data_IF_315134310758
#
_entry.id   IF_315134310758
#
_cell.length_a   1.000
_cell.length_b   1.000
_cell.length_c   1.000
_cell.angle_alpha   90.00
_cell.angle_beta   90.00
_cell.angle_gamma   90.00
#
_symmetry.space_group_name_H-M   'P 1'
#
loop_
_entity.id
_entity.type
_entity.pdbx_description
1 polymer ?
#
# COMPACT_ATOMS: atom_id res chain seq x y z
N UNK A 1 -8.89 11.06 -33.57
CA UNK A 1 -8.93 11.58 -31.77
C UNK A 1 -9.36 10.27 -30.93
N UNK A 2 -9.16 9.71 -29.87
CA UNK A 2 -9.61 8.54 -28.99
C UNK A 2 -10.99 9.18 -28.85
N UNK A 3 -11.59 8.16 -29.25
CA UNK A 3 -13.02 7.73 -28.85
C UNK A 3 -13.82 8.11 -27.20
N UNK A 4 -12.69 7.49 -26.20
CA UNK A 4 -12.69 7.29 -25.01
C UNK A 4 -11.30 8.28 -24.31
N UNK A 5 -11.31 8.64 -23.28
CA UNK A 5 -10.00 8.66 -22.23
C UNK A 5 -10.14 7.98 -20.90
N UNK A 6 -8.88 7.48 -20.41
CA UNK A 6 -9.09 6.59 -19.31
C UNK A 6 -8.08 7.75 -18.08
N UNK A 7 -8.52 8.09 -17.19
CA UNK A 7 -7.74 9.03 -16.63
C UNK A 7 -7.16 8.64 -15.31
N UNK A 8 -5.82 8.46 -14.93
CA UNK A 8 -5.16 8.00 -13.73
C UNK A 8 -5.72 8.40 -12.30
N UNK A 9 -6.15 9.50 -12.41
CA UNK A 9 -7.21 10.18 -11.09
C UNK A 9 -8.01 10.83 -11.12
N UNK A 10 -8.76 11.33 -10.69
CA UNK A 10 -10.44 12.00 -11.11
C UNK A 10 -10.28 13.32 -10.19
N UNK A 11 -9.31 13.92 -9.89
CA UNK A 11 -9.13 14.66 -8.67
C UNK A 11 -9.11 16.11 -9.81
N UNK A 12 -9.65 17.39 -9.71
CA UNK A 12 -10.02 18.67 -10.38
C UNK A 12 -8.73 18.58 -11.25
N UNK A 13 -7.98 19.27 -10.52
CA UNK A 13 -6.32 19.42 -10.65
C UNK A 13 -5.44 18.12 -11.84
N UNK A 14 -5.79 17.36 -11.09
CA UNK A 14 -5.23 16.19 -12.79
C UNK A 14 -6.21 16.17 -13.79
N UNK A 15 -7.09 16.05 -13.92
CA UNK A 15 -8.19 16.85 -14.94
C UNK A 15 -7.77 17.02 -15.53
N UNK A 16 -7.40 18.55 -15.47
CA UNK A 16 -6.88 19.91 -16.00
C UNK A 16 -5.67 19.73 -16.63
N UNK A 17 -4.65 18.96 -16.08
CA UNK A 17 -3.44 18.32 -16.33
C UNK A 17 -3.48 17.59 -17.62
N UNK A 18 -4.13 16.65 -17.37
CA UNK A 18 -4.53 15.69 -18.56
C UNK A 18 -5.45 16.39 -19.70
N UNK A 19 -5.95 16.96 -19.24
CA UNK A 19 -6.50 18.10 -20.74
C UNK A 19 -5.61 18.95 -21.44
N UNK A 20 -4.94 19.52 -20.98
CA UNK A 20 -3.32 20.32 -20.96
C UNK A 20 -2.61 19.34 -21.74
N UNK A 21 -2.25 18.33 -20.74
CA UNK A 21 -1.09 17.66 -21.73
C UNK A 21 -1.91 16.94 -22.97
N UNK A 22 -3.22 16.66 -23.28
CA UNK A 22 -3.50 15.66 -24.39
C UNK A 22 -4.00 17.10 -25.62
N UNK A 23 -3.99 18.30 -25.09
CA UNK A 23 -3.62 19.42 -25.94
C UNK A 23 -2.41 19.59 -26.62
N UNK A 24 -1.47 19.54 -25.97
CA UNK A 24 0.08 19.80 -26.20
C UNK A 24 0.59 18.36 -26.97
N UNK A 25 0.16 17.20 -26.67
CA UNK A 25 0.23 16.33 -27.69
C UNK A 25 -0.53 15.89 -29.47
N UNK A 26 -1.65 16.80 -29.21
CA UNK A 26 -2.12 16.60 -30.33
C UNK A 26 -1.92 17.58 -31.51
N UNK A 27 -1.22 18.95 -30.54
CA UNK A 27 -0.64 20.18 -31.10
C UNK A 27 0.82 19.44 -31.60
N UNK A 28 1.27 18.74 -30.84
CA UNK A 28 2.66 18.81 -31.41
C UNK A 28 2.54 17.36 -32.38
N UNK A 29 1.35 16.76 -33.17
CA UNK A 29 0.90 15.92 -34.37
C UNK A 29 0.92 16.76 -34.93
N UNK A 30 0.26 17.50 -35.15
CA UNK A 30 -0.53 19.11 -36.09
C UNK A 30 0.77 19.72 -37.03
N UNK A 31 1.51 20.45 -35.72
CA UNK A 31 2.77 20.61 -36.19
C UNK A 31 3.79 19.92 -37.15
N UNK A 32 4.02 18.68 -36.40
CA UNK A 32 4.73 17.86 -37.24
C UNK A 32 4.08 17.07 -38.67
N UNK A 33 2.92 17.22 -38.67
CA UNK A 33 2.08 16.59 -39.61
C UNK A 33 1.70 17.36 -41.00
N UNK A 34 2.20 18.39 -40.58
CA UNK A 34 1.72 19.88 -41.74
C UNK A 34 2.76 20.35 -42.08
N UNK A 35 4.07 20.14 -40.92
CA UNK A 35 5.14 20.86 -41.10
C UNK A 35 5.33 22.66 -40.57
N UNK A 36 4.64 22.82 -39.99
CA UNK A 36 4.02 24.39 -39.29
C UNK A 36 4.96 24.47 -38.20
N UNK A 37 5.12 25.87 -38.50
CA UNK A 37 6.78 26.22 -37.25
C UNK A 37 5.48 27.26 -36.57
N UNK A 38 4.81 26.99 -35.08
CA UNK A 38 4.55 27.51 -34.10
C UNK A 38 5.53 28.36 -33.84
N UNK A 39 6.54 28.19 -33.43
CA UNK A 39 7.22 29.01 -32.52
C UNK A 39 7.38 30.57 -33.65
N UNK A 40 7.84 30.31 -35.19
CA UNK A 40 8.22 31.24 -36.10
C UNK A 40 6.38 31.90 -36.09
N UNK A 41 5.62 31.51 -36.18
CA UNK A 41 4.37 32.00 -36.14
C UNK A 41 4.28 33.24 -35.21
N UNK A 42 4.27 32.25 -33.72
CA UNK A 42 3.91 33.56 -32.68
C UNK A 42 5.48 34.69 -32.87
N UNK A 43 5.89 34.47 -33.16
CA UNK A 43 6.97 35.74 -33.39
C UNK A 43 6.77 36.35 -34.56
N UNK A 44 5.90 36.21 -35.31
CA UNK A 44 5.82 37.02 -37.04
C UNK A 44 4.20 37.59 -36.09
N UNK A 45 3.52 37.17 -35.26
CA UNK A 45 2.32 37.35 -34.71
C UNK A 45 2.07 37.90 -33.17
N UNK A 46 3.05 38.88 -32.96
CA UNK A 46 2.43 39.52 -31.61
C UNK A 46 2.36 38.59 -30.46
N UNK A 47 3.18 36.70 -30.23
CA UNK A 47 3.30 36.67 -29.53
C UNK A 47 1.93 35.76 -29.09
N UNK A 48 1.35 35.70 -30.28
CA UNK A 48 0.21 34.68 -30.02
C UNK A 48 0.30 33.26 -30.89
N UNK A 49 -0.10 32.01 -30.03
CA UNK A 49 -0.06 30.83 -31.06
C UNK A 49 -2.17 30.93 -31.75
N UNK A 50 -1.95 30.40 -32.66
CA UNK A 50 -3.21 29.91 -33.41
C UNK A 50 -4.26 28.89 -32.79
N UNK A 51 -3.15 28.17 -31.72
CA UNK A 51 -3.95 26.86 -31.43
C UNK A 51 -4.42 27.88 -30.00
N UNK A 52 -4.54 28.54 -29.33
CA UNK A 52 -4.81 29.24 -28.32
C UNK A 52 -6.36 29.76 -28.45
N UNK A 53 -6.34 29.80 -29.61
CA UNK A 53 -8.20 30.42 -29.84
C UNK A 53 -9.03 29.12 -29.93
N UNK A 54 -8.61 27.66 -29.82
CA UNK A 54 -9.17 26.49 -29.88
C UNK A 54 -8.70 25.50 -28.29
N UNK A 55 -7.73 25.85 -27.64
CA UNK A 55 -7.43 25.10 -26.27
C UNK A 55 -8.79 25.32 -25.98
N UNK A 56 -9.54 25.50 -25.38
CA UNK A 56 -10.57 25.76 -24.80
C UNK A 56 -11.95 24.45 -25.39
N UNK A 57 -12.09 24.91 -26.25
CA UNK A 57 -12.98 23.90 -26.98
C UNK A 57 -12.32 22.04 -26.91
N UNK A 58 -11.31 22.44 -27.27
CA UNK A 58 -10.64 21.27 -27.29
C UNK A 58 -10.59 20.39 -25.85
N UNK A 59 -10.28 21.45 -24.91
CA UNK A 59 -10.22 20.71 -23.61
C UNK A 59 -11.58 20.06 -22.79
N UNK A 60 -12.70 20.84 -23.22
CA UNK A 60 -13.92 20.09 -23.29
C UNK A 60 -14.52 18.96 -23.72
N UNK A 61 -13.52 19.04 -25.19
CA UNK A 61 -14.32 17.69 -25.79
C UNK A 61 -13.39 16.54 -25.22
N UNK A 62 -11.82 16.79 -25.20
CA UNK A 62 -11.22 15.67 -23.68
C UNK A 62 -12.05 15.62 -22.53
N UNK A 63 -12.71 16.88 -22.11
CA UNK A 63 -13.73 15.82 -20.44
C UNK A 63 -14.73 15.30 -21.16
N UNK A 64 -15.45 15.74 -21.85
CA UNK A 64 -16.80 15.15 -22.26
C UNK A 64 -16.30 13.98 -22.78
N UNK A 65 -14.97 13.00 -23.27
CA UNK A 65 -14.95 11.59 -23.35
C UNK A 65 -14.38 10.46 -21.93
N UNK A 66 -13.91 11.65 -21.56
CA UNK A 66 -13.43 11.09 -19.95
C UNK A 66 -14.62 9.84 -19.90
N UNK A 67 -13.74 9.01 -19.18
CA UNK A 67 -14.33 7.81 -18.51
C UNK A 67 -13.95 7.32 -17.16
N UNK A 68 -15.26 7.66 -16.39
CA UNK A 68 -14.76 7.14 -14.89
C UNK A 68 -14.80 5.67 -15.05
N UNK A 69 -13.39 4.93 -15.08
CA UNK A 69 -13.38 3.74 -14.49
C UNK A 69 -12.53 3.16 -13.47
N UNK A 70 -13.39 3.34 -12.75
CA UNK A 70 -13.07 2.75 -10.98
C UNK A 70 -12.31 1.70 -10.72
N UNK A 71 -12.46 0.77 -11.64
CA UNK A 71 -11.82 -0.76 -11.63
C UNK A 71 -10.04 -0.28 -12.17
N UNK A 72 -10.10 0.62 -13.07
CA UNK A 72 -8.57 1.12 -13.59
C UNK A 72 -7.98 2.17 -12.26
N UNK A 73 -9.00 2.59 -11.92
CA UNK A 73 -8.38 3.48 -10.67
C UNK A 73 -7.62 3.18 -9.05
N UNK A 74 -8.66 1.62 -8.92
CA UNK A 74 -8.21 0.90 -7.67
C UNK A 74 -6.94 0.00 -8.03
N UNK A 75 -6.76 -0.64 -9.21
CA UNK A 75 -5.67 -1.02 -9.78
C UNK A 75 -4.17 -0.33 -9.85
N UNK A 76 -4.79 0.70 -10.24
CA UNK A 76 -3.27 2.29 -10.45
C UNK A 76 -3.24 2.42 -8.93
N UNK A 77 -4.33 2.80 -7.75
CA UNK A 77 -3.99 2.81 -6.08
C UNK A 77 -2.87 1.32 -5.51
N UNK A 78 -3.31 0.16 -6.06
CA UNK A 78 -3.20 -0.84 -5.44
C UNK A 78 -1.35 -1.41 -6.27
N UNK A 79 -0.83 -0.89 -7.26
CA UNK A 79 0.00 -0.83 -7.62
C UNK A 79 1.31 -0.02 -7.17
N UNK A 80 0.75 1.24 -7.27
CA UNK A 80 1.25 2.21 -5.87
C UNK A 80 1.60 1.91 -4.97
N UNK A 81 0.75 1.23 -3.53
CA UNK A 81 1.38 0.77 -2.33
C UNK A 81 1.54 -0.36 -2.39
N UNK A 82 1.90 -1.31 -3.97
CA UNK A 82 2.74 -2.13 -3.70
C UNK A 82 4.25 -1.91 -3.74
N UNK A 83 4.34 -1.23 -5.53
CA UNK A 83 5.39 -0.71 -5.52
C UNK A 83 6.71 0.01 -4.29
N UNK A 84 5.49 1.03 -3.44
CA UNK A 84 6.21 1.46 -2.40
C UNK A 84 6.51 0.88 -1.32
N UNK A 85 5.39 -0.30 -0.50
CA UNK A 85 5.91 -1.38 0.09
C UNK A 85 7.52 -1.69 -0.41
N UNK A 86 7.34 -2.51 -1.77
CA UNK A 86 8.48 -3.40 -2.20
C UNK A 86 9.96 -2.10 -2.09
N UNK A 87 9.28 -0.95 -2.04
CA UNK A 87 10.32 -0.11 -2.36
C UNK A 87 11.41 -0.12 -0.74
N UNK A 88 10.29 -0.04 -0.02
CA UNK A 88 10.56 0.35 1.64
C UNK A 88 11.30 -0.82 1.96
N UNK A 89 10.90 -2.00 1.74
CA UNK A 89 11.83 -3.47 2.05
C UNK A 89 13.12 -3.63 1.58
N UNK A 90 13.21 -2.61 0.28
CA UNK A 90 14.48 -2.98 -0.28
C UNK A 90 15.10 -1.94 0.16
N UNK A 91 15.12 -0.37 0.67
CA UNK A 91 15.79 0.45 1.19
C UNK A 91 16.29 0.44 2.51
N UNK A 92 15.69 -1.05 3.38
CA UNK A 92 16.00 -1.53 4.30
C UNK A 92 16.88 -2.14 4.71
N UNK A 93 17.48 -2.89 3.55
CA UNK A 93 18.25 -3.95 3.63
C UNK A 93 19.88 -3.65 2.69
N UNK A 94 19.61 -1.73 2.62
CA UNK A 94 21.03 -1.27 1.85
C UNK A 94 20.32 -1.81 0.65
N UNK A 95 19.66 -1.23 -0.26
CA UNK A 95 19.18 -0.94 -1.26
C UNK A 95 19.07 -2.27 -2.37
N UNK A 96 19.39 -3.46 -1.68
CA UNK A 96 19.85 -4.92 -2.89
C UNK A 96 18.65 -6.06 -1.62
N UNK A 97 17.69 -6.88 -2.50
CA UNK A 97 17.66 -7.76 -1.44
C UNK A 97 17.29 -9.00 -3.14
N UNK A 98 18.17 -9.96 -2.64
CA UNK A 98 17.86 -11.16 -3.38
C UNK A 98 16.61 -11.95 -3.25
N UNK A 99 16.26 -12.34 -4.07
CA UNK A 99 14.43 -13.47 -3.98
C UNK A 99 14.82 -14.96 -4.78
N UNK A 100 16.42 -15.24 -5.49
CA UNK A 100 16.06 -16.54 -5.53
C UNK A 100 17.87 -16.97 -4.84
N UNK A 101 18.65 -15.60 -4.14
CA UNK A 101 19.92 -15.98 -3.17
C UNK A 101 19.81 -15.50 -2.32
N UNK A 102 20.02 -15.58 -0.95
CA UNK A 102 19.93 -14.59 0.02
C UNK A 102 20.99 -13.79 0.37
N UNK A 103 21.66 -12.96 -0.66
CA UNK A 103 22.27 -11.62 -0.66
C UNK A 103 21.52 -10.39 -0.27
N UNK A 104 22.21 -9.77 0.41
CA UNK A 104 21.74 -8.08 1.33
C UNK A 104 22.27 -7.71 0.75
N UNK A 105 22.32 -5.94 0.34
CA UNK A 105 23.27 -5.22 0.20
C UNK A 105 24.02 -5.36 -0.89
N UNK A 106 23.96 -6.12 -1.15
CA UNK A 106 25.38 -6.85 -2.33
C UNK A 106 24.70 -7.75 -3.31
N UNK A 107 25.23 -7.40 -4.95
CA UNK A 107 24.69 -7.97 -6.09
C UNK A 107 25.53 -9.32 -5.88
N UNK A 108 24.14 -10.48 -6.23
CA UNK A 108 24.15 -11.95 -6.30
C UNK A 108 25.27 -12.71 -7.31
N UNK A 109 26.10 -11.74 -8.09
CA UNK A 109 26.52 -11.89 -9.43
C UNK A 109 28.33 -11.40 -8.28
N UNK A 110 28.28 -10.41 -7.02
CA UNK A 110 29.38 -10.29 -6.52
C UNK A 110 29.96 -11.00 -5.31
N UNK A 111 28.98 -12.23 -4.55
CA UNK A 111 29.53 -12.86 -3.27
C UNK A 111 28.60 -13.70 -3.73
N UNK A 112 28.91 -15.14 -3.44
CA UNK A 112 28.20 -16.20 -3.19
C UNK A 112 27.11 -16.30 -1.90
N UNK A 113 26.05 -16.93 -2.16
CA UNK A 113 25.01 -16.65 -1.09
C UNK A 113 23.86 -18.02 -1.62
N UNK A 114 23.51 -18.60 -0.31
CA UNK A 114 22.44 -19.72 -0.35
C UNK A 114 21.28 -19.29 -0.76
N UNK A 115 21.13 -20.09 -1.92
CA UNK A 115 19.81 -20.54 -2.65
C UNK A 115 17.93 -20.18 -1.35
N UNK A 116 17.02 -19.36 -1.53
CA UNK A 116 15.74 -19.71 -1.35
C UNK A 116 15.27 -21.50 -1.81
N UNK A 117 14.38 -21.60 -1.24
CA UNK A 117 13.16 -22.76 -1.90
C UNK A 117 12.33 -22.19 -3.23
N UNK A 118 12.13 -20.99 -2.81
CA UNK A 118 11.02 -20.77 -3.61
C UNK A 118 11.76 -19.17 -4.04
N UNK A 119 11.51 -18.32 -4.90
CA UNK A 119 11.58 -17.02 -5.68
C UNK A 119 10.40 -17.07 -6.43
N UNK A 120 10.08 -15.54 -6.10
CA UNK A 120 8.92 -15.43 -7.39
C UNK A 120 8.57 -15.33 -8.37
N UNK A 121 7.99 -15.35 -9.64
CA UNK A 121 7.74 -15.81 -11.21
C UNK A 121 7.06 -14.48 -11.47
N UNK A 122 7.45 -13.78 -12.37
CA UNK A 122 6.51 -12.54 -12.41
C UNK A 122 6.75 -12.34 -14.36
N UNK A 123 5.58 -11.83 -14.50
CA UNK A 123 5.47 -11.38 -15.87
C UNK A 123 5.47 -9.67 -16.21
N UNK A 124 5.93 -9.16 -17.12
CA UNK A 124 6.42 -8.29 -17.51
C UNK A 124 6.17 -7.60 -18.58
N UNK A 125 5.62 -6.30 -18.87
CA UNK A 125 5.16 -5.19 -19.84
C UNK A 125 5.59 -4.28 -20.03
N UNK A 126 6.81 -4.13 -20.83
CA UNK A 126 7.65 -2.79 -20.90
C UNK A 126 7.38 -2.57 -22.81
N UNK A 127 6.64 -1.69 -22.86
CA UNK A 127 5.99 -1.13 -24.16
C UNK A 127 7.36 -0.29 -25.04
N UNK A 128 8.27 -0.51 -24.47
CA UNK A 128 9.97 0.13 -25.25
C UNK A 128 10.24 -1.38 -25.79
N UNK A 129 10.47 -2.48 -25.62
CA UNK A 129 10.55 -3.59 -26.16
C UNK A 129 9.41 -3.89 -27.22
N UNK A 130 9.06 -3.70 -28.33
CA UNK A 130 8.08 -4.31 -29.22
C UNK A 130 8.23 -5.67 -29.27
N UNK A 131 7.56 -6.44 -28.09
CA UNK A 131 7.54 -7.79 -28.32
C UNK A 131 6.47 -8.04 -29.01
N UNK A 132 6.54 -9.48 -29.65
CA UNK A 132 5.93 -10.22 -30.48
C UNK A 132 4.65 -11.13 -29.37
N UNK A 133 3.63 -10.50 -29.07
CA UNK A 133 2.89 -10.94 -27.87
C UNK A 133 2.78 -12.23 -27.24
N UNK A 134 3.79 -12.08 -26.39
CA UNK A 134 3.74 -13.38 -25.27
C UNK A 134 3.60 -12.60 -23.92
N UNK A 135 3.02 -13.46 -22.86
CA UNK A 135 3.60 -12.93 -21.46
C UNK A 135 4.43 -14.30 -21.03
N UNK A 136 5.87 -14.05 -21.41
CA UNK A 136 6.86 -14.82 -20.58
C UNK A 136 7.15 -14.64 -19.64
N UNK A 137 7.01 -15.63 -18.30
CA UNK A 137 7.10 -15.30 -16.96
C UNK A 137 8.86 -15.91 -17.03
N UNK A 138 9.30 -14.41 -16.01
CA UNK A 138 10.93 -14.36 -15.51
C UNK A 138 10.89 -14.60 -14.11
N UNK A 139 11.66 -15.48 -13.16
CA UNK A 139 12.40 -15.65 -12.10
C UNK A 139 12.58 -14.66 -11.64
N UNK A 140 12.20 -13.69 -10.18
CA UNK A 140 12.83 -12.41 -9.99
C UNK A 140 14.10 -13.41 -9.26
N UNK A 141 15.17 -12.50 -9.50
CA UNK A 141 16.80 -13.15 -8.80
C UNK A 141 17.22 -12.49 -7.45
N UNK A 142 16.33 -10.52 -8.07
CA UNK A 142 17.08 -9.67 -7.26
C UNK A 142 15.83 -8.59 -7.10
N UNK A 143 15.97 -7.75 -6.09
CA UNK A 143 15.29 -6.37 -6.32
C UNK A 143 16.61 -5.57 -5.92
N UNK A 144 16.46 -4.08 -6.59
CA UNK A 144 17.39 -2.99 -6.19
C UNK A 144 17.03 -1.68 -6.37
N UNK A 145 17.49 -0.93 -5.79
CA UNK A 145 17.68 0.54 -5.90
C UNK A 145 18.99 1.11 -7.10
N UNK A 146 18.85 1.89 -8.21
CA UNK A 146 19.94 1.86 -9.19
C UNK A 146 20.66 3.06 -8.14
N UNK A 147 21.89 3.47 -8.67
CA UNK A 147 22.56 4.98 -8.55
C UNK A 147 21.46 6.12 -8.72
N UNK A 148 20.36 6.04 -9.59
CA UNK A 148 19.68 7.13 -9.87
C UNK A 148 18.01 7.12 -9.06
N UNK A 149 18.04 6.32 -7.85
CA UNK A 149 16.93 6.02 -7.41
C UNK A 149 15.93 5.62 -7.65
N UNK A 150 16.28 4.42 -8.88
CA UNK A 150 15.00 4.07 -9.63
C UNK A 150 15.04 2.17 -9.10
N UNK A 151 13.78 2.03 -8.71
CA UNK A 151 13.38 0.67 -8.17
C UNK A 151 13.32 -0.58 -9.49
N UNK A 152 14.48 -1.58 -9.39
CA UNK A 152 14.71 -2.23 -10.29
C UNK A 152 14.66 -3.59 -10.27
N UNK A 153 14.03 -4.56 -10.59
CA UNK A 153 14.65 -5.95 -10.37
C UNK A 153 14.98 -7.04 -11.30
N UNK A 154 16.38 -7.54 -11.13
CA UNK A 154 16.86 -8.55 -11.92
C UNK A 154 15.90 -9.88 -12.46
N UNK A 155 15.70 -10.02 -13.20
CA UNK A 155 14.81 -11.01 -14.13
C UNK A 155 15.35 -12.10 -14.90
N UNK A 156 15.32 -13.39 -14.71
CA UNK A 156 16.28 -14.77 -15.08
C UNK A 156 14.88 -15.54 -15.84
N UNK A 157 15.32 -15.05 -17.44
CA UNK A 157 14.25 -15.88 -18.69
C UNK A 157 14.24 -16.91 -18.83
N UNK A 158 13.34 -17.79 -19.48
CA UNK A 158 13.53 -19.00 -20.44
C UNK A 158 14.61 -19.40 -20.89
N UNK A 159 15.22 -18.63 -21.71
CA UNK A 159 16.68 -18.62 -22.14
C UNK A 159 17.67 -18.69 -21.00
N UNK A 160 17.08 -18.25 -19.95
CA UNK A 160 18.62 -18.48 -18.39
C UNK A 160 19.23 -17.26 -18.72
N UNK A 161 19.04 -16.22 -19.20
CA UNK A 161 19.74 -14.91 -19.32
C UNK A 161 18.96 -13.55 -18.27
N UNK A 162 20.09 -13.13 -17.73
CA UNK A 162 19.30 -12.47 -16.69
C UNK A 162 19.11 -10.97 -17.38
N UNK A 163 18.42 -9.72 -17.19
CA UNK A 163 18.08 -8.82 -17.69
C UNK A 163 17.30 -7.79 -16.28
N UNK A 164 17.61 -6.26 -16.52
CA UNK A 164 16.66 -5.56 -15.28
C UNK A 164 15.78 -5.27 -15.87
N UNK A 165 14.73 -5.04 -15.23
CA UNK A 165 13.47 -4.31 -15.67
C UNK A 165 12.91 -3.22 -14.49
N UNK A 166 12.32 -2.04 -14.94
CA UNK A 166 11.61 -1.20 -14.03
C UNK A 166 10.50 -1.62 -13.40
N UNK A 167 10.69 -1.74 -11.87
CA UNK A 167 9.31 -2.84 -10.75
C UNK A 167 8.07 -2.29 -11.38
N UNK A 168 8.12 -1.24 -11.99
CA UNK A 168 6.79 -0.62 -12.74
C UNK A 168 6.14 -0.79 -14.14
N UNK A 169 6.79 -2.27 -14.69
CA UNK A 169 7.06 -2.65 -15.20
C UNK A 169 6.05 -4.40 -15.32
N UNK A 170 5.91 -4.74 -13.84
CA UNK A 170 5.94 -6.05 -13.73
C UNK A 170 4.43 -5.70 -13.57
N UNK A 171 3.70 -6.82 -13.66
CA UNK A 171 2.46 -6.85 -13.92
C UNK A 171 1.79 -6.84 -12.31
N UNK A 172 0.13 -6.54 -12.14
CA UNK A 172 -0.23 -5.91 -10.36
C UNK A 172 -0.67 -7.26 -10.31
N UNK A 173 -0.20 -8.80 -10.52
CA UNK A 173 -0.07 -9.65 -10.17
C UNK A 173 1.20 -10.21 -9.35
N UNK A 174 1.66 -9.91 -10.40
CA UNK A 174 3.65 -10.02 -9.90
C UNK A 174 4.42 -9.11 -9.16
N UNK A 175 3.00 -8.38 -8.88
CA UNK A 175 3.99 -7.45 -7.52
C UNK A 175 2.96 -7.97 -6.83
N UNK A 176 1.85 -8.28 -6.51
CA UNK A 176 1.54 -9.04 -5.23
C UNK A 176 2.40 -10.32 -4.47
N UNK A 177 2.61 -11.17 -5.88
CA UNK A 177 3.48 -12.34 -5.52
C UNK A 177 4.77 -11.58 -5.27
N UNK A 178 5.67 -10.39 -5.81
CA UNK A 178 7.17 -9.92 -4.36
C UNK A 178 6.65 -9.44 -3.08
N UNK A 179 5.45 -9.15 -3.16
CA UNK A 179 4.89 -8.17 -1.74
C UNK A 179 4.75 -9.36 -0.52
N UNK A 180 4.03 -10.55 -1.07
CA UNK A 180 3.83 -11.94 -0.54
C UNK A 180 5.32 -12.33 0.16
N UNK A 181 5.90 -12.62 -0.80
CA UNK A 181 7.00 -13.41 -0.67
C UNK A 181 8.09 -12.66 0.45
N UNK A 182 8.22 -11.11 0.14
CA UNK A 182 8.84 -10.62 0.96
C UNK A 182 8.42 -10.35 2.07
N UNK A 183 6.77 -10.61 2.37
CA UNK A 183 6.37 -10.43 3.79
C UNK A 183 6.81 -12.20 4.52
N UNK A 184 6.42 -12.96 3.81
CA UNK A 184 6.57 -14.36 4.12
C UNK A 184 8.27 -14.88 4.88
N UNK A 185 9.07 -13.74 4.18
CA UNK A 185 10.53 -13.88 4.51
C UNK A 185 11.03 -13.02 5.27
N UNK A 186 10.06 -12.03 5.91
CA UNK A 186 9.76 -11.09 7.03
C UNK A 186 10.75 -9.83 6.54
N UNK A 187 10.85 -9.66 5.31
CA UNK A 187 11.56 -7.81 4.60
C UNK A 187 10.59 -7.08 4.78
N UNK A 188 9.12 -7.22 4.28
CA UNK A 188 7.71 -6.55 4.65
C UNK A 188 7.26 -7.43 5.93
N UNK A 189 7.43 -6.16 7.55
CA UNK A 189 7.02 -6.76 8.66
C UNK A 189 5.38 -6.63 7.92
N UNK A 190 4.34 -7.48 8.84
CA UNK A 190 2.83 -7.53 8.47
C UNK A 190 2.51 -6.37 8.96
N UNK A 191 2.84 -5.77 9.77
CA UNK A 191 2.72 -4.00 9.64
C UNK A 191 1.96 -3.20 8.99
N UNK A 192 0.54 -3.75 9.93
CA UNK A 192 -0.59 -3.50 10.11
C UNK A 192 -0.44 -2.46 11.18
N UNK A 193 0.07 -1.44 10.68
CA UNK A 193 0.49 0.00 10.96
C UNK A 193 -0.90 0.37 11.93
N UNK A 194 -0.66 -0.02 13.06
CA UNK A 194 -2.05 0.00 14.75
C UNK A 194 -3.11 1.62 14.33
N UNK A 195 -1.73 2.15 13.55
CA UNK A 195 -2.66 3.77 13.53
C UNK A 195 -3.87 3.71 12.41
N UNK A 196 -3.74 2.92 11.40
CA UNK A 196 -4.49 2.66 10.20
C UNK A 196 -5.21 1.68 10.68
N UNK A 197 -5.55 0.81 11.09
CA UNK A 197 -6.45 -0.36 11.46
C UNK A 197 -7.40 0.52 12.71
N UNK A 198 -8.64 0.40 11.77
CA UNK A 198 -9.54 0.63 12.96
C UNK A 198 -10.49 0.05 13.29
N UNK A 199 -10.81 -0.62 14.69
CA UNK A 199 -11.18 -1.65 15.47
C UNK A 199 -12.39 -1.05 16.24
N UNK A 200 -13.28 -2.10 16.88
CA UNK A 200 -14.69 -1.02 17.60
C UNK A 200 -14.07 -1.09 19.26
N UNK A 201 -14.18 0.53 19.17
CA UNK A 201 -14.12 1.12 20.52
C UNK A 201 -14.58 0.81 21.72
N UNK A 202 -15.59 0.19 21.85
CA UNK A 202 -15.83 -0.71 22.57
C UNK A 202 -15.26 -2.19 22.95
N UNK A 203 -15.22 -3.06 22.24
CA UNK A 203 -14.78 -4.36 21.95
C UNK A 203 -13.10 -4.77 21.98
N UNK A 204 -12.74 -3.72 20.87
CA UNK A 204 -11.56 -3.78 20.02
C UNK A 204 -11.64 -5.18 19.02
N UNK A 205 -12.43 -5.37 18.77
CA UNK A 205 -13.11 -5.89 17.43
C UNK A 205 -12.72 -5.47 15.79
N UNK A 206 -12.19 -5.88 15.23
CA UNK A 206 -11.86 -5.40 13.93
C UNK A 206 -12.80 -5.95 12.97
N UNK A 207 -13.67 -6.91 13.41
CA UNK A 207 -14.96 -7.20 12.64
C UNK A 207 -16.30 -6.48 12.66
N UNK A 208 -15.65 -5.09 11.91
CA UNK A 208 -16.88 -3.88 12.06
C UNK A 208 -17.09 -3.81 10.54
N UNK A 209 -18.10 -2.90 10.33
CA UNK A 209 -18.66 -2.49 9.20
C UNK A 209 -19.20 -0.84 9.29
N UNK A 210 -18.91 -0.11 8.73
CA UNK A 210 -18.80 1.64 7.99
C UNK A 210 -20.04 1.35 7.38
N UNK A 211 -21.09 2.34 7.26
CA UNK A 211 -21.59 3.00 5.92
C UNK A 211 -20.98 3.40 5.17
N UNK A 212 -21.19 3.33 3.43
CA UNK A 212 -21.14 3.49 2.24
C UNK A 212 -21.64 4.24 1.37
N UNK A 213 -21.04 5.41 0.98
CA UNK A 213 -21.82 5.84 -0.23
C UNK A 213 -21.09 5.06 -1.32
N UNK A 214 -22.57 3.94 -2.51
CA UNK A 214 -22.25 4.15 -3.63
C UNK A 214 -22.97 4.10 -4.38
N UNK A 215 -22.05 4.38 -5.34
CA UNK A 215 -22.91 4.76 -7.04
C UNK A 215 -23.84 2.95 -6.98
N UNK A 216 -25.34 3.49 -6.93
CA UNK A 216 -26.02 2.60 -6.98
C UNK A 216 -26.13 1.89 -8.97
N UNK A 217 -25.86 2.40 -9.01
CA UNK A 217 -25.37 2.15 -11.48
C UNK A 217 -24.27 1.03 -11.37
N UNK A 218 -22.90 1.86 -11.17
CA UNK A 218 -21.70 1.42 -10.98
C UNK A 218 -21.20 0.53 -10.13
N UNK A 219 -22.13 0.19 -8.89
CA UNK A 219 -21.99 -0.60 -7.80
C UNK A 219 -20.80 -0.37 -7.32
N UNK A 220 -19.80 0.82 -7.52
CA UNK A 220 -18.44 1.31 -7.04
C UNK A 220 -18.63 2.10 -6.12
N UNK A 221 -17.96 1.58 -4.84
CA UNK A 221 -17.46 2.23 -3.58
C UNK A 221 -17.23 3.99 -3.72
N UNK A 222 -17.82 4.93 -3.36
CA UNK A 222 -17.34 6.90 -3.59
C UNK A 222 -16.53 6.94 -2.06
N UNK A 223 -17.08 6.34 -1.13
CA UNK A 223 -16.55 6.79 0.18
C UNK A 223 -17.36 6.06 1.41
N UNK A 224 -17.02 5.68 2.41
CA UNK A 224 -17.47 5.90 4.11
C UNK A 224 -17.89 7.11 4.29
N UNK A 225 -19.26 7.08 4.90
CA UNK A 225 -19.79 8.25 5.79
C UNK A 225 -19.13 8.36 6.91
N UNK A 226 -19.33 9.42 7.66
CA UNK A 226 -18.44 9.88 8.63
C UNK A 226 -18.40 8.70 9.75
N UNK A 227 -17.47 8.98 11.01
CA UNK A 227 -16.73 8.18 11.59
C UNK A 227 -18.30 8.43 13.27
N UNK A 228 -19.16 8.36 12.79
CA UNK A 228 -20.13 8.25 13.38
C UNK A 228 -20.74 7.28 14.21
N UNK A 229 -21.10 7.02 15.45
CA UNK A 229 -21.44 5.71 15.98
C UNK A 229 -22.55 5.25 15.44
N UNK A 230 -23.32 5.92 14.90
CA UNK A 230 -25.04 5.43 14.10
C UNK A 230 -24.86 4.79 12.42
N UNK A 231 -23.45 5.08 12.10
CA UNK A 231 -23.15 4.90 11.06
C UNK A 231 -22.16 3.46 10.54
N UNK A 232 -21.88 3.04 12.08
CA UNK A 232 -20.99 1.91 12.16
C UNK A 232 -21.43 0.93 12.76
N UNK A 233 -20.94 -0.32 12.78
CA UNK A 233 -21.49 -1.47 12.95
C UNK A 233 -20.35 -2.27 13.25
N UNK A 234 -20.49 -3.39 14.71
CA UNK A 234 -19.41 -3.85 15.01
C UNK A 234 -20.23 -5.70 15.20
N UNK A 235 -19.99 -6.77 14.76
CA UNK A 235 -20.41 -7.76 14.32
C UNK A 235 -19.81 -8.77 15.65
N UNK A 236 -19.23 -8.31 16.55
CA UNK A 236 -19.20 -8.93 17.80
C UNK A 236 -19.84 -8.49 19.08
N UNK A 237 -19.99 -7.16 19.13
CA UNK A 237 -20.98 -6.46 20.12
C UNK A 237 -22.59 -5.96 19.31
N UNK A 238 -22.88 -7.01 18.14
CA UNK A 238 -24.56 -6.90 17.94
C UNK A 238 -24.62 -5.65 18.18
N UNK A 239 -23.64 -4.45 17.83
CA UNK A 239 -24.17 -2.76 18.18
C UNK A 239 -23.71 -1.72 17.73
N UNK A 240 -24.42 -0.74 17.29
CA UNK A 240 -24.28 0.35 16.77
C UNK A 240 -22.62 1.03 17.81
N UNK A 241 -21.47 0.59 17.43
CA UNK A 241 -20.62 1.09 18.42
C UNK A 241 -19.85 2.45 17.26
N UNK A 242 -19.02 3.56 18.35
CA UNK A 242 -17.97 3.90 18.04
C UNK A 242 -16.68 3.19 17.34
N UNK A 243 -15.77 4.10 16.60
CA UNK A 243 -14.64 3.33 16.43
C UNK A 243 -13.42 3.85 16.74
N UNK A 244 -12.52 3.26 16.64
CA UNK A 244 -10.47 4.20 16.93
C UNK A 244 -9.93 3.00 16.60
N UNK A 245 -8.18 3.80 16.58
CA UNK A 245 -7.06 2.79 15.94
C UNK A 245 -7.17 2.12 17.06
N UNK A 246 -6.47 0.65 16.26
CA UNK A 246 -6.19 -0.36 16.68
C UNK A 246 -5.03 0.11 18.10
N UNK A 247 -4.16 1.63 17.85
CA UNK A 247 -2.95 1.97 18.16
C UNK A 247 -3.70 2.42 19.87
N UNK A 248 -4.78 3.28 19.55
CA UNK A 248 -5.63 3.52 20.95
C UNK A 248 -6.31 2.72 21.50
N UNK A 249 -6.97 1.75 20.82
CA UNK A 249 -7.55 0.65 21.71
C UNK A 249 -5.87 -0.25 22.41
N UNK A 250 -5.08 -0.76 22.23
CA UNK A 250 -3.82 -1.07 22.98
C UNK A 250 -3.27 -0.23 24.00
N UNK A 251 -3.32 1.04 23.91
CA UNK A 251 -2.81 2.14 24.85
C UNK A 251 -4.00 2.12 25.46
N UNK A 252 -5.10 2.29 25.93
CA UNK A 252 -6.31 2.32 26.67
C UNK A 252 -5.89 0.87 27.48
N UNK A 253 -6.00 -0.14 26.69
CA UNK A 253 -6.08 -1.90 27.44
C UNK A 253 -4.51 -1.84 28.59
N UNK A 254 -3.56 -0.83 28.12
CA UNK A 254 -1.80 -1.14 28.46
C UNK A 254 -2.55 -0.08 29.72
N UNK A 255 -3.22 1.28 29.85
CA UNK A 255 -3.21 2.07 30.82
C UNK A 255 -3.99 1.53 32.04
N UNK A 256 -5.28 0.85 31.64
CA UNK A 256 -6.18 0.19 32.28
C UNK A 256 -5.40 -0.94 33.43
N UNK A 257 -4.08 -2.01 32.67
CA UNK A 257 -3.77 -2.92 33.18
C UNK A 257 -2.41 -2.27 34.40
N UNK A 258 -1.93 -1.57 33.60
CA UNK A 258 -0.90 -0.99 34.90
C UNK A 258 -1.75 0.24 36.06
N UNK A 259 -3.08 0.26 35.78
CA UNK A 259 -4.00 0.29 36.87
C UNK A 259 -4.08 -0.23 37.79
N UNK A 260 -4.21 -1.78 37.35
CA UNK A 260 -4.65 -2.11 38.90
C UNK A 260 -3.90 -2.57 39.72
N UNK A 261 -4.42 -2.49 40.93
CA UNK A 261 -3.48 -3.11 42.11
C UNK A 261 -3.38 -4.63 42.03
N UNK A 262 -2.30 -4.72 43.01
CA UNK A 262 -1.44 -6.28 43.29
C UNK A 262 -2.77 -7.68 43.32
N UNK A 263 -3.57 -6.98 43.99
CA UNK A 263 -4.82 -7.93 44.43
C UNK A 263 -5.71 -8.21 42.86
N UNK A 264 -5.81 -7.48 42.62
CA UNK A 264 -6.54 -7.69 40.95
C UNK A 264 -5.12 -8.46 39.90
N UNK A 265 -4.30 -8.04 40.01
CA UNK A 265 -3.38 -9.11 39.60
C UNK A 265 -3.24 -10.40 39.56
N UNK A 266 -3.30 -10.47 41.25
CA UNK A 266 -3.38 -12.11 41.54
C UNK A 266 -4.19 -12.69 41.22
N UNK A 267 -5.52 -11.73 41.34
CA UNK A 267 -6.89 -12.59 40.57
C UNK A 267 -7.16 -13.16 39.41
N UNK A 268 -6.43 -12.06 38.22
CA UNK A 268 -6.13 -12.21 36.67
C UNK A 268 -5.62 -13.14 36.30
N UNK A 269 -4.30 -12.90 36.63
CA UNK A 269 -2.46 -13.49 36.65
C UNK A 269 -2.88 -15.17 37.19
N UNK A 270 -3.40 -15.05 38.27
CA UNK A 270 -3.20 -16.71 39.20
C UNK A 270 -2.10 -16.53 39.98
N UNK A 271 -1.33 -15.94 39.55
CA UNK A 271 0.22 -15.67 40.22
C UNK A 271 -0.27 -15.26 41.98
N UNK A 272 0.37 -16.09 42.86
CA UNK A 272 0.32 -15.82 44.06
C UNK A 272 1.83 -14.82 44.46
N UNK A 273 2.02 -13.95 45.53
CA UNK A 273 2.83 -13.01 45.87
C UNK A 273 3.50 -13.77 47.01
N UNK A 274 2.84 -14.53 47.58
CA UNK A 274 4.43 -15.71 48.55
C UNK A 274 4.97 -16.51 47.49
N UNK A 275 4.93 -16.82 46.06
CA UNK A 275 5.90 -17.28 45.79
C UNK A 275 6.94 -16.80 44.94
N UNK A 276 6.95 -15.11 44.78
CA UNK A 276 7.78 -14.72 43.61
C UNK A 276 9.65 -14.55 44.60
N UNK A 277 9.94 -14.98 44.05
CA UNK A 277 11.94 -14.95 44.53
C UNK A 277 12.10 -14.15 44.78
N UNK A 278 13.29 -14.04 45.97
CA UNK A 278 13.02 -12.96 46.91
C UNK A 278 13.70 -12.10 46.85
N UNK A 279 13.32 -10.72 46.13
CA UNK A 279 13.86 -9.56 46.14
C UNK A 279 12.39 -8.55 46.81
N UNK A 280 12.80 -7.30 47.35
CA UNK A 280 11.23 -6.81 47.12
C UNK A 280 10.14 -7.09 47.00
N UNK A 281 9.24 -7.99 47.80
CA UNK A 281 8.18 -9.35 47.26
C UNK A 281 7.34 -8.30 46.29
N UNK A 282 7.06 -6.75 46.64
CA UNK A 282 6.27 -6.51 45.94
C UNK A 282 6.56 -5.86 44.14
N UNK A 283 7.98 -5.90 43.95
CA UNK A 283 8.45 -5.97 42.80
C UNK A 283 8.19 -6.50 41.95
N UNK A 284 9.26 -7.81 42.35
CA UNK A 284 9.18 -8.83 41.59
C UNK A 284 7.61 -9.69 41.01
N UNK A 285 6.48 -9.00 42.07
CA UNK A 285 5.78 -9.83 41.58
C UNK A 285 4.79 -8.79 40.44
N UNK A 286 5.44 -7.59 40.54
CA UNK A 286 4.56 -6.67 39.52
C UNK A 286 5.57 -6.93 38.14
N UNK A 287 6.82 -7.20 38.48
CA UNK A 287 7.66 -7.92 37.02
C UNK A 287 6.84 -8.70 36.40
N UNK A 288 6.65 -9.69 37.48
CA UNK A 288 5.75 -11.48 37.08
C UNK A 288 4.59 -11.27 36.43
N UNK A 289 4.11 -10.39 37.05
CA UNK A 289 2.33 -9.91 36.47
C UNK A 289 2.89 -9.22 35.13
N UNK A 290 3.58 -8.44 34.86
CA UNK A 290 4.26 -7.65 33.59
C UNK A 290 4.42 -8.62 32.85
N UNK A 291 5.05 -9.51 32.80
CA UNK A 291 5.83 -10.56 31.87
C UNK A 291 4.78 -11.15 31.35
N UNK A 292 3.95 -12.35 32.38
CA UNK A 292 2.93 -12.42 31.73
C UNK A 292 1.61 -11.73 31.22
N UNK A 293 1.26 -10.49 31.27
CA UNK A 293 0.90 -9.61 30.72
C UNK A 293 1.46 -9.55 28.99
N UNK A 294 2.61 -9.35 29.14
CA UNK A 294 3.19 -8.72 27.86
C UNK A 294 3.84 -10.17 26.73
N UNK A 295 3.33 -11.65 27.36
CA UNK A 295 3.11 -13.00 26.57
C UNK A 295 1.81 -12.83 26.13
N UNK A 296 0.69 -11.91 25.97
CA UNK A 296 0.00 -12.26 25.49
C UNK A 296 -0.50 -11.85 24.37
N UNK A 297 -1.26 -12.30 23.32
CA UNK A 297 -1.49 -11.78 21.92
C UNK A 297 -2.76 -10.88 22.56
N UNK A 298 -3.05 -10.09 20.87
CA UNK A 298 -3.74 -8.82 21.26
C UNK A 298 -5.53 -9.53 21.18
N UNK A 299 -5.54 -10.72 20.92
CA UNK A 299 -7.07 -11.11 21.24
C UNK A 299 -7.59 -11.78 22.49
N UNK A 300 -6.08 -11.66 23.33
CA UNK A 300 -5.80 -12.64 24.55
C UNK A 300 -6.22 -11.55 25.65
N UNK A 301 -5.48 -10.43 25.61
CA UNK A 301 -4.97 -9.20 26.10
C UNK A 301 -6.98 -8.75 26.21
N UNK A 302 -7.48 -8.43 25.06
CA UNK A 302 -8.77 -8.39 24.80
C UNK A 302 -9.87 -8.65 25.21
N UNK A 303 -9.63 -10.06 25.83
CA UNK A 303 -10.81 -10.86 26.06
C UNK A 303 -10.40 -11.13 27.43
N UNK A 304 -9.37 -10.73 27.70
CA UNK A 304 -9.25 -10.67 29.60
C UNK A 304 -9.53 -9.12 30.08
N UNK A 305 -9.41 -7.83 29.40
CA UNK A 305 -9.99 -6.54 29.27
C UNK A 305 -11.25 -6.88 29.50
N UNK A 306 -12.33 -7.46 28.46
CA UNK A 306 -13.47 -7.32 28.27
C UNK A 306 -14.36 -7.89 29.88
N UNK A 307 -13.75 -9.30 30.07
CA UNK A 307 -14.13 -10.10 31.56
C UNK A 307 -14.04 -9.15 32.80
N UNK A 308 -13.11 -8.10 32.72
CA UNK A 308 -12.90 -6.68 33.90
C UNK A 308 -12.98 -5.91 33.79
N UNK A 309 -13.48 -5.13 32.73
CA UNK A 309 -14.19 -3.98 32.68
C UNK A 309 -15.79 -4.85 31.67
N UNK A 310 -16.90 -4.46 32.75
CA UNK A 310 -18.10 -4.32 31.72
C UNK A 310 -18.76 -3.57 30.72
N UNK A 311 -18.23 -3.99 29.83
CA UNK A 311 -18.92 -3.35 28.42
C UNK A 311 -19.95 -3.97 28.48
#
# INVERSE_FOLDING_TARGET
MPCCYFPTSLGENSILKFGGEEFRRVKDIVCRRYNFDEDKYIRENVGVSPFDSVRGNFEQEVYRRLRKDYAHLSIISIRKSLMEKIRDAVEKENNIIGTFYRNRGVHYREAESPEYETSPIVVVHNSAFYGYGGYESATVYELFIDGNGKLLCTLNGEAGEDFDEPIGQVQTEGLLEIAHWLEEHGFISADVNDNEIVVCEECGSDNIQTQAWVDPNARTFIGTTGIDRYDNWCDECEDHQPFCTLKEFKERMQEWWDSLDANQMEQITGCRQDKCPAGDNRQGFAETCNEWWENKGYDEKRKIWKEHNNC
#
